data_IF_255305037603
#
_entry.id   IF_255305037603
#
_cell.length_a   1.000
_cell.length_b   1.000
_cell.length_c   1.000
_cell.angle_alpha   90.00
_cell.angle_beta   90.00
_cell.angle_gamma   90.00
#
_symmetry.space_group_name_H-M   'P 1'
#
loop_
_entity.id
_entity.type
_entity.pdbx_description
1 polymer ?
#
# COMPACT_ATOMS: atom_id res chain seq x y z
N UNK A 1 -12.92 -4.31 8.21
CA UNK A 1 -11.80 -3.85 9.21
C UNK A 1 -10.44 -3.33 8.86
N UNK A 2 -10.11 -3.34 9.42
CA UNK A 2 -8.26 -2.51 9.50
C UNK A 2 -7.51 -3.59 9.52
N UNK A 3 -6.53 -3.81 8.55
CA UNK A 3 -5.55 -4.04 7.70
C UNK A 3 -4.56 -3.64 7.28
N UNK A 4 -2.81 -3.87 7.18
CA UNK A 4 -2.23 -3.33 6.84
C UNK A 4 -2.34 -3.45 4.66
N UNK A 5 -2.19 -2.29 4.47
CA UNK A 5 -1.99 -1.82 2.89
C UNK A 5 -0.40 -1.18 2.48
N UNK A 6 -0.80 -2.02 1.05
CA UNK A 6 0.43 -1.80 0.12
C UNK A 6 -0.43 -0.34 -0.85
N UNK A 7 0.13 0.59 -1.28
CA UNK A 7 0.13 1.57 -1.90
C UNK A 7 0.68 1.93 -2.99
N UNK A 8 0.81 1.28 -4.07
CA UNK A 8 1.59 2.05 -5.48
C UNK A 8 1.59 3.74 -6.28
N UNK A 9 2.17 4.03 -6.48
CA UNK A 9 2.16 5.44 -6.57
C UNK A 9 2.57 5.52 -8.06
N UNK A 10 1.99 6.14 -9.18
CA UNK A 10 2.27 6.22 -10.39
C UNK A 10 3.58 7.28 -10.72
N UNK A 11 4.24 6.66 -11.71
CA UNK A 11 5.93 7.60 -11.92
C UNK A 11 5.24 8.89 -12.38
N UNK A 12 4.60 9.78 -12.61
CA UNK A 12 4.36 11.34 -12.70
C UNK A 12 4.11 11.42 -11.50
N UNK A 13 3.24 11.29 -10.23
CA UNK A 13 3.27 11.33 -8.87
C UNK A 13 4.56 11.04 -8.19
N UNK A 14 5.36 10.24 -8.15
CA UNK A 14 6.95 10.29 -7.74
C UNK A 14 7.19 11.43 -6.66
N UNK A 15 7.52 12.77 -7.72
CA UNK A 15 8.22 13.80 -7.07
C UNK A 15 7.24 14.42 -6.58
N UNK A 16 6.03 13.99 -5.81
CA UNK A 16 5.34 14.53 -4.84
C UNK A 16 4.63 13.01 -4.23
N UNK A 17 5.29 12.51 -4.20
CA UNK A 17 5.09 10.99 -3.25
C UNK A 17 4.13 11.64 -1.75
N UNK A 18 5.11 12.38 -1.02
CA UNK A 18 4.58 12.92 0.00
C UNK A 18 3.16 13.60 -0.07
N UNK A 19 2.74 14.69 -0.74
CA UNK A 19 1.38 14.73 -1.53
C UNK A 19 0.88 14.35 -1.33
N UNK A 20 0.41 12.81 -2.10
CA UNK A 20 -0.11 11.57 -2.17
C UNK A 20 -0.30 10.64 -0.92
N UNK A 21 0.89 10.73 -0.24
CA UNK A 21 0.54 9.96 1.61
C UNK A 21 -0.38 10.74 2.18
N UNK A 22 -0.21 12.51 2.40
CA UNK A 22 -1.18 13.40 2.98
C UNK A 22 -2.55 13.27 2.76
N UNK A 23 -2.62 13.03 1.11
CA UNK A 23 -4.19 12.52 0.69
C UNK A 23 -4.42 11.21 1.01
N UNK A 24 -4.03 10.72 0.83
CA UNK A 24 -4.17 9.23 1.59
C UNK A 24 -4.93 9.23 3.42
N UNK A 25 -3.75 9.89 3.88
CA UNK A 25 -3.89 10.31 5.56
C UNK A 25 -5.31 10.84 5.98
N UNK A 26 -5.71 11.70 4.64
CA UNK A 26 -7.10 12.63 4.65
C UNK A 26 -8.14 12.05 4.31
N UNK A 27 -8.07 10.53 3.56
CA UNK A 27 -8.95 9.72 3.58
C UNK A 27 -8.93 8.40 4.50
N UNK A 28 -8.15 8.96 5.62
CA UNK A 28 -7.95 7.86 6.91
C UNK A 28 -7.11 6.57 7.10
N UNK A 29 -6.22 6.63 6.58
CA UNK A 29 -5.16 5.97 6.44
C UNK A 29 -4.39 6.48 7.07
N UNK A 30 -3.61 5.12 8.01
CA UNK A 30 -2.75 5.57 9.23
C UNK A 30 -1.72 5.19 7.91
N UNK A 31 -0.98 6.36 7.63
CA UNK A 31 0.73 6.20 6.97
C UNK A 31 1.71 5.60 7.95
N UNK A 32 2.15 4.87 7.51
CA UNK A 32 3.60 4.18 8.33
C UNK A 32 4.96 4.59 7.96
N UNK A 33 4.66 4.33 6.77
CA UNK A 33 6.07 4.56 5.65
C UNK A 33 5.65 4.88 4.48
N UNK A 34 6.99 5.67 3.37
CA UNK A 34 6.49 6.56 2.32
C UNK A 34 8.08 5.64 1.59
N UNK A 35 8.07 5.28 0.71
CA UNK A 35 9.67 4.68 0.08
C UNK A 35 9.46 5.28 -1.44
N UNK A 36 10.22 6.71 -1.61
CA UNK A 36 10.08 7.56 -2.31
C UNK A 36 10.63 6.99 -3.61
N UNK A 37 11.78 6.01 -3.73
CA UNK A 37 12.36 5.60 -4.80
C UNK A 37 11.49 4.29 -5.24
N UNK A 38 10.63 3.71 -5.10
CA UNK A 38 9.94 3.04 -5.62
C UNK A 38 8.34 3.08 -5.62
N UNK A 39 8.14 4.16 -5.34
CA UNK A 39 6.90 4.62 -5.35
C UNK A 39 5.65 3.91 -4.52
N UNK A 40 5.94 3.42 -3.18
CA UNK A 40 5.29 2.60 -2.09
C UNK A 40 5.14 3.07 -0.92
N UNK A 41 3.76 3.61 -0.62
CA UNK A 41 3.47 3.93 0.55
C UNK A 41 2.80 3.08 1.41
N UNK A 42 2.90 2.47 2.74
CA UNK A 42 2.33 1.20 3.36
C UNK A 42 1.68 1.78 4.92
N UNK A 43 0.90 1.46 5.32
CA UNK A 43 -0.12 1.66 6.48
C UNK A 43 -1.07 0.82 6.30
N UNK A 44 -2.01 1.17 7.75
CA UNK A 44 -2.87 0.69 8.34
C UNK A 44 -4.27 1.48 7.34
N UNK A 45 -5.54 0.82 7.19
CA UNK A 45 -6.50 1.11 7.09
C UNK A 45 -7.68 0.03 6.62
N UNK A 46 -9.24 0.66 6.95
CA UNK A 46 -10.57 -0.26 6.39
C UNK A 46 -10.16 -1.13 5.28
N UNK A 47 -10.09 -2.24 4.94
CA UNK A 47 -9.94 -2.97 4.05
C UNK A 47 -10.89 -3.10 3.00
N UNK A 48 -12.43 -3.03 3.71
CA UNK A 48 -13.49 -3.11 2.95
C UNK A 48 -13.55 -1.45 1.85
N UNK A 49 -12.73 -0.37 2.08
CA UNK A 49 -13.11 1.11 2.23
C UNK A 49 -11.85 1.12 0.98
N UNK A 50 -10.91 0.57 0.39
CA UNK A 50 -10.05 0.11 -0.24
C UNK A 50 -10.25 0.89 -1.64
N UNK A 51 -11.09 1.10 -1.95
CA UNK A 51 -11.39 2.05 -3.13
C UNK A 51 -11.72 3.07 -2.99
N UNK A 52 -11.71 3.93 -1.85
CA UNK A 52 -11.62 5.41 -1.56
C UNK A 52 -10.11 5.74 -1.91
N UNK A 53 -8.79 5.18 -1.21
CA UNK A 53 -7.91 5.10 -1.93
C UNK A 53 -7.22 5.25 -3.04
N UNK A 54 -7.94 4.08 -3.49
CA UNK A 54 -7.81 3.81 -5.33
C UNK A 54 -8.13 4.83 -6.26
N UNK A 55 -9.00 5.86 -5.45
CA UNK A 55 -9.69 7.54 -5.95
C UNK A 55 -8.75 8.09 -5.87
N UNK A 56 -7.78 8.53 -5.18
CA UNK A 56 -6.64 9.26 -4.67
C UNK A 56 -5.62 9.30 -6.12
N UNK A 57 -5.58 10.58 -6.78
CA UNK A 57 -4.72 11.11 -7.69
C UNK A 57 -3.20 10.42 -7.10
N UNK A 58 -2.92 9.60 -8.51
CA UNK A 58 -1.37 9.70 -8.50
C UNK A 58 -1.47 7.98 -8.02
N UNK A 59 -2.48 7.30 -7.12
CA UNK A 59 -2.43 5.87 -6.75
C UNK A 59 -3.05 5.19 -8.03
N UNK A 60 -1.82 4.15 -8.51
CA UNK A 60 -1.71 3.20 -9.33
C UNK A 60 -2.44 1.41 -8.63
N UNK A 61 -2.14 1.37 -7.97
CA UNK A 61 -2.57 0.49 -6.87
C UNK A 61 -2.99 0.29 -5.36
N UNK A 62 -3.74 -0.20 -5.10
CA UNK A 62 -3.98 -0.89 -3.61
C UNK A 62 -4.25 -1.68 -3.50
N UNK A 63 -3.11 -2.27 -2.68
CA UNK A 63 -3.27 -4.24 -2.15
C UNK A 63 -3.01 -4.26 -0.47
N UNK A 64 -3.30 -5.33 -0.08
CA UNK A 64 -3.49 -6.01 1.07
C UNK A 64 -2.60 -6.62 1.18
N UNK A 65 -1.60 -6.27 2.13
CA UNK A 65 -0.21 -6.87 2.76
C UNK A 65 -0.93 -8.03 3.35
N UNK A 66 0.04 -9.51 2.13
CA UNK A 66 -0.44 -10.57 2.84
C UNK A 66 0.47 -11.46 3.14
N UNK A 67 0.94 -12.14 4.60
CA UNK A 67 1.93 -12.48 5.41
C UNK A 67 2.14 -13.93 4.32
N UNK A 68 3.19 -13.79 3.01
CA UNK A 68 3.89 -15.48 2.70
C UNK A 68 4.18 -16.23 3.79
N UNK A 69 3.64 -17.56 3.79
CA UNK A 69 4.63 -18.40 4.66
C UNK A 69 5.22 -19.18 4.26
N UNK A 70 6.60 -18.74 4.56
CA UNK A 70 7.78 -19.98 3.07
C UNK A 70 6.91 -21.30 3.97
N UNK A 71 7.18 -22.40 2.97
CA UNK A 71 7.25 -23.57 3.47
C UNK A 71 8.25 -24.11 4.26
N UNK A 72 8.27 -25.20 5.11
CA UNK A 72 9.07 -25.46 5.90
C UNK A 72 10.18 -26.15 5.12
N UNK A 73 11.45 -25.58 5.64
CA UNK A 73 12.24 -26.53 4.80
C UNK A 73 12.61 -27.81 5.41
N UNK A 74 12.62 -28.79 3.66
CA UNK A 74 12.45 -29.92 3.84
C UNK A 74 11.41 -30.91 2.58
N UNK A 75 10.43 -30.08 2.37
CA UNK A 75 9.30 -30.15 1.00
C UNK A 75 9.94 -30.50 -0.14
N UNK A 76 10.57 -31.28 -0.53
CA UNK A 76 10.71 -32.02 -1.64
C UNK A 76 9.43 -32.13 -2.62
N UNK A 77 9.34 -31.58 -3.49
CA UNK A 77 8.33 -31.77 -4.42
C UNK A 77 9.20 -32.85 -5.37
N UNK A 78 8.49 -34.06 -4.81
CA UNK A 78 8.34 -35.35 -5.81
C UNK A 78 6.88 -35.60 -6.15
#
# INVERSE_FOLDING_TARGET
>A
MVRSIIVTVSDEALPKIRDVAARLADKGMAVERVLPLTGIISGRFDSTETAALASVQGVTSVAEETAARLPPSGSRLT
#
